data_IF_877469501727
#
_entry.id   IF_877469501727
#
_cell.length_a   1.000
_cell.length_b   1.000
_cell.length_c   1.000
_cell.angle_alpha   90.00
_cell.angle_beta   90.00
_cell.angle_gamma   90.00
#
_symmetry.space_group_name_H-M   'P 1'
#
loop_
_entity.id
_entity.type
_entity.pdbx_description
1 polymer ?
#
# COMPACT_ATOMS: atom_id res chain seq x y z
N UNK A 1 -8.02 15.27 2.80
CA UNK A 1 -8.16 13.93 2.93
C UNK A 1 -8.09 12.98 4.46
N UNK A 2 -9.16 11.99 4.66
CA UNK A 2 -9.04 11.83 5.72
C UNK A 2 -8.83 10.19 5.58
N UNK A 3 -8.00 9.55 6.40
CA UNK A 3 -7.17 8.55 7.18
C UNK A 3 -7.69 7.49 7.97
N UNK A 4 -8.28 6.46 8.06
CA UNK A 4 -8.89 5.28 8.49
C UNK A 4 -8.36 4.42 8.86
N UNK A 5 -7.49 4.44 9.91
CA UNK A 5 -6.99 3.45 10.35
C UNK A 5 -7.37 2.11 10.85
N UNK A 6 -6.87 0.81 10.88
CA UNK A 6 -7.69 -0.31 11.37
C UNK A 6 -6.63 -1.78 11.75
N UNK A 7 -6.69 -1.75 12.83
CA UNK A 7 -5.19 -3.36 12.70
C UNK A 7 -5.97 -4.18 13.03
N UNK A 8 -5.26 -5.43 12.43
CA UNK A 8 -5.97 -6.40 12.22
C UNK A 8 -4.64 -7.75 12.42
N UNK A 9 -4.45 -8.49 13.39
CA UNK A 9 -3.56 -9.25 13.42
C UNK A 9 -2.18 -8.91 13.01
N UNK A 10 -1.49 -9.16 12.25
CA UNK A 10 -0.11 -8.24 11.39
C UNK A 10 -0.49 -7.42 10.37
N UNK A 11 -1.50 -6.71 9.95
CA UNK A 11 -2.07 -5.92 8.63
C UNK A 11 -2.58 -4.77 9.11
N UNK A 12 -1.73 -3.98 8.47
CA UNK A 12 -2.49 -2.40 9.00
C UNK A 12 -3.50 -1.90 7.79
N UNK A 13 -5.10 -1.77 8.14
CA UNK A 13 -5.57 -1.46 7.05
C UNK A 13 -5.98 0.11 6.92
N UNK A 14 -5.73 0.98 5.71
CA UNK A 14 -5.99 2.20 5.71
C UNK A 14 -6.76 2.33 4.94
N UNK A 15 -8.20 3.11 4.94
CA UNK A 15 -8.83 3.72 3.74
C UNK A 15 -8.35 5.05 4.12
N UNK A 16 -8.50 5.51 2.33
CA UNK A 16 -8.37 7.26 2.03
C UNK A 16 -9.47 7.65 1.85
N UNK A 17 -9.98 8.51 1.90
CA UNK A 17 -11.21 9.12 1.92
C UNK A 17 -10.88 10.76 1.26
N UNK A 18 -11.21 11.02 0.34
CA UNK A 18 -11.68 12.51 0.05
C UNK A 18 -10.26 12.68 -1.64
N UNK A 19 -9.90 13.92 -1.05
CA UNK A 19 -9.03 14.38 -2.10
C UNK A 19 -7.77 14.40 -1.71
N UNK A 20 -6.72 13.77 -2.69
CA UNK A 20 -4.85 13.84 -2.37
C UNK A 20 -4.71 14.57 -3.74
N UNK A 21 -4.08 15.89 -3.24
CA UNK A 21 -3.23 16.54 -3.78
C UNK A 21 -2.32 17.51 -2.99
N UNK A 22 -1.71 18.45 -3.79
CA UNK A 22 -0.62 19.35 -3.54
C UNK A 22 -0.83 19.46 -1.99
N UNK A 23 -1.94 20.28 -1.47
CA UNK A 23 -1.90 20.55 -0.13
C UNK A 23 -2.80 20.00 0.61
N UNK A 24 -2.41 18.27 0.63
CA UNK A 24 -2.32 17.41 1.38
C UNK A 24 -1.51 16.50 1.18
N UNK A 25 -0.89 16.30 0.62
CA UNK A 25 0.13 15.76 -0.34
C UNK A 25 1.07 15.33 1.41
N UNK A 26 2.26 16.12 1.60
CA UNK A 26 3.23 16.33 2.57
C UNK A 26 2.77 15.67 3.88
N UNK A 27 1.96 16.07 3.78
CA UNK A 27 0.94 15.56 5.87
C UNK A 27 0.49 14.36 5.50
N UNK A 28 -0.21 13.36 4.65
CA UNK A 28 -0.37 12.32 4.44
C UNK A 28 1.05 11.66 4.59
N UNK A 29 2.04 12.18 3.54
CA UNK A 29 3.38 11.09 3.35
C UNK A 29 3.73 11.34 4.75
N UNK A 30 3.81 11.94 5.64
CA UNK A 30 4.64 12.14 6.90
C UNK A 30 3.61 11.13 7.85
N UNK A 31 1.91 11.03 7.94
CA UNK A 31 1.28 10.57 8.71
C UNK A 31 1.67 8.90 8.26
N UNK A 32 2.05 8.49 7.25
CA UNK A 32 2.13 6.80 6.41
C UNK A 32 3.70 6.80 6.69
N UNK A 33 4.63 7.49 6.73
CA UNK A 33 5.59 7.17 7.12
C UNK A 33 6.49 7.13 8.56
N UNK A 34 5.40 7.64 9.37
CA UNK A 34 5.04 7.46 10.55
C UNK A 34 4.75 6.02 11.08
N UNK A 35 3.96 5.86 10.46
CA UNK A 35 3.00 4.30 10.86
C UNK A 35 4.25 3.39 10.69
N UNK A 36 4.96 3.37 9.08
CA UNK A 36 6.02 2.47 8.87
C UNK A 36 6.93 2.74 9.57
N UNK A 37 7.92 3.76 10.03
CA UNK A 37 8.78 3.72 11.83
C UNK A 37 7.80 3.17 12.74
N UNK A 38 7.18 3.02 13.10
CA UNK A 38 6.32 2.65 14.37
C UNK A 38 6.21 1.20 14.28
N UNK A 39 6.64 0.62 12.83
CA UNK A 39 6.57 -0.73 12.80
C UNK A 39 5.55 -1.45 12.21
N UNK A 40 4.80 -0.75 11.51
CA UNK A 40 3.56 -1.32 10.39
C UNK A 40 4.52 -1.57 9.30
N UNK A 41 4.44 -3.18 9.26
CA UNK A 41 4.67 -3.67 7.58
C UNK A 41 4.60 -4.34 6.81
N UNK A 42 2.53 -4.66 6.94
CA UNK A 42 2.22 -5.17 6.12
C UNK A 42 1.14 -4.40 5.93
N UNK A 43 1.22 -3.31 4.97
CA UNK A 43 -0.19 -2.31 4.96
C UNK A 43 -1.47 -2.58 3.31
N UNK A 44 -2.51 -2.62 4.02
CA UNK A 44 -3.76 -2.85 2.75
C UNK A 44 -4.36 -1.77 2.62
N UNK A 45 -4.38 -0.63 1.44
CA UNK A 45 -5.15 0.58 1.26
C UNK A 45 -6.20 0.14 -0.04
N UNK A 46 -7.00 0.88 1.14
CA UNK A 46 -8.47 0.68 0.36
C UNK A 46 -8.66 2.58 -0.64
N UNK A 47 -8.74 2.14 -2.02
CA UNK A 47 -8.86 3.58 -2.80
C UNK A 47 -9.94 3.62 -3.32
N UNK A 48 -10.75 3.15 -2.08
CA UNK A 48 -12.14 2.88 -3.37
C UNK A 48 -13.00 4.54 -2.45
N UNK A 49 -12.73 5.26 -1.90
CA UNK A 49 -13.06 6.63 -1.60
C UNK A 49 -12.21 8.24 -1.84
N UNK A 50 -11.18 7.39 -2.33
CA UNK A 50 -10.34 8.65 -3.07
C UNK A 50 -11.41 9.28 -4.32
N UNK A 51 -11.89 10.38 -3.95
CA UNK A 51 -12.37 11.44 -5.15
C UNK A 51 -11.57 12.18 -6.26
N UNK A 52 -10.15 12.21 -6.27
CA UNK A 52 -9.25 13.28 -6.65
C UNK A 52 -8.05 12.37 -6.16
N UNK A 53 -6.88 12.56 -7.34
CA UNK A 53 -5.69 12.12 -6.79
C UNK A 53 -4.54 12.90 -8.20
N UNK A 54 -3.94 13.55 -7.61
CA UNK A 54 -3.27 14.38 -8.75
C UNK A 54 -1.71 13.64 -8.74
N UNK A 55 -0.36 14.33 -9.42
CA UNK A 55 0.81 13.51 -9.50
C UNK A 55 1.62 13.94 -8.14
N UNK A 56 1.27 14.77 -7.11
CA UNK A 56 1.59 14.98 -5.86
C UNK A 56 1.41 14.04 -5.06
N UNK A 57 0.12 13.56 -5.21
CA UNK A 57 -0.40 12.32 -4.67
C UNK A 57 -0.09 10.93 -4.43
N UNK A 58 0.16 10.66 -5.94
CA UNK A 58 0.50 9.50 -6.70
C UNK A 58 1.87 9.24 -6.01
N UNK A 59 2.98 10.35 -5.79
CA UNK A 59 4.17 10.29 -5.33
C UNK A 59 4.02 10.28 -3.91
N UNK A 60 3.55 10.32 -3.29
CA UNK A 60 3.06 9.66 -2.22
C UNK A 60 3.09 8.52 -1.55
N UNK A 61 1.48 7.67 -2.67
CA UNK A 61 1.59 6.66 -2.47
C UNK A 61 2.85 5.61 -3.20
N UNK A 62 3.80 6.37 -4.58
CA UNK A 62 4.99 5.49 -4.33
C UNK A 62 6.19 5.86 -3.72
N UNK A 63 6.21 6.75 -3.00
CA UNK A 63 7.00 6.64 -1.72
C UNK A 63 6.79 5.51 -0.37
N UNK A 64 5.40 5.56 -0.33
CA UNK A 64 4.94 4.91 1.22
C UNK A 64 5.45 3.53 0.36
N UNK A 65 4.78 3.05 -0.65
CA UNK A 65 5.36 1.66 -1.06
C UNK A 65 6.51 1.32 -1.11
N UNK A 66 7.38 2.24 -1.64
CA UNK A 66 8.61 1.94 -1.90
C UNK A 66 9.43 2.11 -0.41
N UNK A 67 9.07 2.63 0.72
CA UNK A 67 9.71 2.38 1.89
C UNK A 67 9.48 1.20 2.50
N UNK A 68 7.98 0.33 2.33
CA UNK A 68 7.08 -0.90 2.79
C UNK A 68 8.07 -1.75 2.60
N UNK A 69 8.38 -1.94 0.77
CA UNK A 69 9.10 -3.19 0.20
C UNK A 69 10.61 -3.21 0.77
N UNK A 70 11.47 -1.71 0.83
CA UNK A 70 12.58 -1.92 1.18
C UNK A 70 12.96 -2.00 2.55
N UNK A 71 11.96 -1.88 3.37
CA UNK A 71 12.12 -2.78 4.97
C UNK A 71 11.39 -4.12 5.13
N UNK A 72 11.67 -4.63 3.84
CA UNK A 72 10.86 -6.11 3.87
C UNK A 72 9.31 -6.11 4.29
N UNK A 73 8.82 -5.26 3.63
CA UNK A 73 7.50 -5.60 4.76
C UNK A 73 6.50 -5.54 3.17
N UNK A 74 5.09 -5.62 3.18
CA UNK A 74 4.49 -5.75 1.76
C UNK A 74 3.13 -4.67 2.00
N UNK A 75 2.99 -4.54 0.73
CA UNK A 75 1.82 -3.32 0.76
C UNK A 75 0.90 -4.06 -0.32
N UNK A 76 -0.16 -4.01 -0.55
CA UNK A 76 -1.29 -4.30 -1.32
C UNK A 76 -2.73 -2.76 -1.54
N UNK A 77 -2.61 -2.27 -2.56
CA UNK A 77 -3.92 -1.54 -2.70
C UNK A 77 -5.08 -1.72 -3.57
N UNK A 78 -6.52 -1.86 -3.07
CA UNK A 78 -7.18 -2.62 -3.33
C UNK A 78 -8.67 -1.24 -3.90
N UNK A 79 -9.34 -2.05 -4.54
CA UNK A 79 -10.46 -1.25 -5.09
C UNK A 79 -10.29 0.13 -5.67
N UNK A 80 -9.65 0.07 -6.75
CA UNK A 80 -9.74 2.11 -6.87
C UNK A 80 -10.87 2.24 -7.69
N UNK A 81 -11.04 3.96 -6.69
CA UNK A 81 -12.07 4.51 -7.76
C UNK A 81 -11.76 4.69 -9.05
N UNK A 82 -12.45 5.70 -10.05
CA UNK A 82 -12.25 5.68 -11.42
C UNK A 82 -10.77 6.52 -11.40
N UNK A 83 -10.82 8.07 -10.51
CA UNK A 83 -9.85 8.71 -10.51
C UNK A 83 -8.46 7.78 -10.15
N UNK A 84 -8.50 6.85 -9.32
CA UNK A 84 -7.37 6.39 -8.88
C UNK A 84 -6.60 5.87 -9.63
N UNK A 85 -7.55 4.61 -10.22
CA UNK A 85 -7.62 3.46 -11.60
C UNK A 85 -7.02 4.45 -12.62
N UNK A 86 -7.47 5.86 -13.03
CA UNK A 86 -7.35 6.07 -13.97
C UNK A 86 -5.41 6.77 -14.18
N UNK A 87 -5.09 6.82 -12.76
CA UNK A 87 -3.68 7.60 -12.29
C UNK A 87 -2.66 6.14 -12.35
N UNK A 88 -3.43 5.42 -11.57
CA UNK A 88 -2.58 4.27 -11.51
C UNK A 88 -2.43 3.49 -12.81
N UNK A 89 -3.47 3.29 -14.07
CA UNK A 89 -2.81 3.11 -15.33
C UNK A 89 -1.93 3.76 -15.96
N UNK A 90 -2.22 5.27 -16.19
CA UNK A 90 -1.41 5.97 -16.63
C UNK A 90 0.42 5.96 -16.40
N UNK A 91 0.45 5.90 -15.11
CA UNK A 91 1.76 5.86 -14.66
C UNK A 91 2.26 4.37 -14.09
N UNK A 92 1.55 3.02 -14.70
CA UNK A 92 2.33 2.02 -14.21
C UNK A 92 2.83 2.07 -12.80
N UNK A 93 1.60 2.56 -12.10
CA UNK A 93 1.68 2.47 -10.51
C UNK A 93 1.93 0.30 -10.42
N UNK A 94 1.64 -0.46 -10.64
CA UNK A 94 1.28 -1.76 -10.66
C UNK A 94 2.38 -2.73 -10.57
N UNK A 95 3.52 -1.57 -11.02
CA UNK A 95 4.82 -1.85 -12.02
C UNK A 95 5.64 -2.28 -10.07
N UNK A 96 5.38 -1.20 -9.19
CA UNK A 96 5.87 -0.79 -7.89
C UNK A 96 5.24 -1.65 -6.77
N UNK A 97 3.80 -1.73 -6.94
CA UNK A 97 2.96 -2.02 -5.50
C UNK A 97 1.66 -2.82 -6.13
N UNK A 98 1.37 -4.39 -5.92
CA UNK A 98 -0.07 -4.81 -6.32
C UNK A 98 -1.39 -4.09 -6.38
N UNK A 99 -1.96 -3.88 -7.25
CA UNK A 99 -3.38 -3.22 -7.11
C UNK A 99 -4.24 -4.12 -7.48
N UNK A 100 -5.30 -4.46 -6.62
CA UNK A 100 -6.58 -5.43 -6.39
C UNK A 100 -7.98 -5.19 -6.82
N UNK A 101 -8.58 -6.03 -7.21
CA UNK A 101 -10.00 -5.39 -7.50
C UNK A 101 -10.74 -5.19 -5.98
N UNK A 102 -10.60 -6.12 -5.19
CA UNK A 102 -11.01 -6.57 -4.07
C UNK A 102 -10.58 -6.41 -3.01
N UNK A 103 -10.89 -6.30 -1.83
CA UNK A 103 -9.80 -6.21 -0.51
C UNK A 103 -9.55 -7.55 -0.18
N UNK A 104 -10.53 -8.28 -0.76
CA UNK A 104 -10.37 -10.20 -0.18
C UNK A 104 -9.19 -10.89 -0.89
N UNK A 105 -8.89 -10.04 -2.16
CA UNK A 105 -7.78 -10.60 -3.00
C UNK A 105 -6.26 -9.83 -2.63
N UNK A 106 -6.47 -8.55 -2.51
CA UNK A 106 -5.26 -7.86 -1.15
C UNK A 106 -4.92 -8.41 -0.22
N UNK A 107 -6.03 -8.85 0.81
CA UNK A 107 -5.47 -10.10 2.28
C UNK A 107 -4.54 -11.28 1.58
N UNK A 108 -5.55 -11.57 0.42
CA UNK A 108 -4.55 -12.98 0.14
C UNK A 108 -3.50 -12.78 -0.73
N UNK A 109 -3.34 -11.48 -1.29
CA UNK A 109 -1.90 -11.23 -1.81
C UNK A 109 -1.17 -11.20 -0.87
N UNK A 110 -1.49 -10.42 0.02
CA UNK A 110 -0.14 -10.18 1.32
C UNK A 110 0.17 -11.38 1.93
N UNK A 111 -0.71 -12.11 2.56
CA UNK A 111 -0.29 -13.51 2.84
C UNK A 111 0.62 -14.41 2.24
N UNK A 112 0.16 -14.54 0.95
CA UNK A 112 0.91 -15.52 0.09
C UNK A 112 2.17 -14.90 -0.32
N UNK A 113 2.39 -13.31 -0.46
CA UNK A 113 3.58 -13.08 -0.12
C UNK A 113 4.45 -13.13 0.75
N UNK A 114 3.82 -13.26 1.88
CA UNK A 114 4.78 -13.55 2.96
C UNK A 114 4.91 -15.05 3.42
N UNK A 115 4.12 -15.99 2.33
CA UNK A 115 4.27 -17.60 2.87
C UNK A 115 5.39 -17.79 1.86
N UNK A 116 5.54 -17.18 1.35
CA UNK A 116 6.46 -17.08 -0.45
C UNK A 116 8.05 -16.98 0.24
N UNK A 117 8.15 -15.76 0.67
CA UNK A 117 9.57 -15.22 1.00
C UNK A 117 9.58 -16.12 2.12
N UNK A 118 8.77 -16.61 3.45
CA UNK A 118 9.48 -17.23 4.34
C UNK A 118 9.64 -18.88 3.95
N UNK A 119 8.73 -19.29 3.00
CA UNK A 119 9.50 -20.56 2.56
C UNK A 119 11.00 -20.21 1.19
N UNK A 120 11.13 -19.08 1.08
CA UNK A 120 12.20 -19.15 0.11
C UNK A 120 13.50 -18.81 0.86
N UNK A 121 13.41 -18.42 2.08
CA UNK A 121 14.30 -18.08 3.38
C UNK A 121 14.61 -19.32 4.11
N UNK A 122 13.51 -20.19 4.00
CA UNK A 122 14.26 -21.49 4.64
C UNK A 122 14.89 -22.39 3.87
N UNK A 123 14.30 -22.54 2.35
CA UNK A 123 15.14 -23.20 1.45
C UNK A 123 16.64 -22.90 1.34
N UNK A 124 17.02 -21.45 1.34
CA UNK A 124 18.48 -21.43 1.19
C UNK A 124 18.89 -21.83 2.48
N UNK A 125 18.21 -21.38 3.37
CA UNK A 125 19.22 -22.13 4.83
C UNK A 125 19.54 -23.39 4.52
N UNK A 126 18.34 -24.12 3.93
CA UNK A 126 18.67 -25.87 4.17
C UNK A 126 19.47 -25.98 2.92
N UNK A 127 20.12 -25.65 2.27
CA UNK A 127 20.85 -25.90 1.22
C UNK A 127 22.51 -25.38 1.83
N UNK A 128 22.54 -24.69 2.74
CA UNK A 128 24.13 -24.97 3.33
C UNK A 128 24.57 -26.37 4.32
#
# INVERSE_FOLDING_TARGET
>A
MEVIKEKRADMLFLYLQGRLDNNNAQSLENSLMKLIEDGANQLIIDCSQIEYINNAGLRVLLNVARRVINANGRIALHSPSEPAKEIFDKTGFSMVARIYDTREEAVAGVAASGLLSTSREHRRLNKK
#
